data_IF_584423114160
#
_entry.id   IF_584423114160
#
_cell.length_a   1.000
_cell.length_b   1.000
_cell.length_c   1.000
_cell.angle_alpha   90.00
_cell.angle_beta   90.00
_cell.angle_gamma   90.00
#
_symmetry.space_group_name_H-M   'P 1'
#
loop_
_entity.id
_entity.type
_entity.pdbx_description
1 polymer ?
#
# COMPACT_ATOMS: atom_id res chain seq x y z
N UNK A 1 45.30 23.69 6.91
CA UNK A 1 44.59 23.33 7.96
C UNK A 1 43.57 23.08 7.23
N UNK A 2 43.13 21.41 6.97
CA UNK A 2 41.71 20.96 6.70
C UNK A 2 40.56 20.90 8.05
N UNK A 3 40.12 21.95 8.18
CA UNK A 3 38.84 21.79 9.27
C UNK A 3 37.91 20.51 8.57
N UNK A 4 37.95 19.38 9.33
CA UNK A 4 36.69 18.78 8.90
C UNK A 4 35.56 18.90 9.53
N UNK A 5 34.78 19.71 8.72
CA UNK A 5 33.15 20.02 9.52
C UNK A 5 32.50 18.78 9.75
N UNK A 6 32.17 18.08 10.47
CA UNK A 6 31.59 17.08 10.61
C UNK A 6 29.87 17.84 10.66
N UNK A 7 29.38 17.38 9.32
CA UNK A 7 28.39 17.12 9.10
C UNK A 7 27.46 16.85 10.07
N UNK A 8 26.55 17.18 11.16
CA UNK A 8 25.77 16.07 12.06
C UNK A 8 24.44 15.89 11.36
N UNK A 9 24.32 14.92 11.27
CA UNK A 9 22.73 14.35 11.00
C UNK A 9 21.86 15.07 10.82
N UNK A 10 21.61 16.23 11.39
CA UNK A 10 20.72 17.36 11.41
C UNK A 10 21.16 17.83 9.92
N UNK A 11 22.49 18.69 9.32
CA UNK A 11 22.56 19.15 8.06
C UNK A 11 22.23 18.01 6.83
N UNK A 12 22.15 16.71 7.06
CA UNK A 12 21.93 15.98 5.88
C UNK A 12 20.68 15.91 5.43
N UNK A 13 20.05 15.82 6.82
CA UNK A 13 18.17 15.86 7.26
C UNK A 13 17.99 17.00 6.11
N UNK A 14 18.24 18.10 6.25
CA UNK A 14 17.84 20.01 6.36
C UNK A 14 18.29 19.88 4.76
N UNK A 15 18.83 19.26 3.81
CA UNK A 15 19.12 19.11 2.32
C UNK A 15 18.21 17.85 1.52
N UNK A 16 17.32 17.33 2.59
CA UNK A 16 16.38 16.34 1.64
C UNK A 16 15.40 17.20 1.60
N UNK A 17 14.75 17.07 -0.14
CA UNK A 17 13.66 17.75 -0.77
C UNK A 17 12.33 17.33 0.55
N UNK A 18 11.84 18.26 1.11
CA UNK A 18 10.59 17.13 1.83
C UNK A 18 9.61 16.68 0.49
N UNK A 19 9.20 15.63 0.89
CA UNK A 19 8.38 14.65 0.12
C UNK A 19 6.90 15.26 0.40
N UNK A 20 6.70 15.62 -1.13
CA UNK A 20 5.81 16.10 -1.21
C UNK A 20 4.27 15.42 -1.25
N UNK A 21 3.37 15.79 0.13
CA UNK A 21 2.81 14.24 0.71
C UNK A 21 1.22 14.35 0.29
N UNK A 22 1.06 16.04 -0.36
CA UNK A 22 0.23 16.11 -1.02
C UNK A 22 -0.23 15.39 -2.91
N UNK A 23 0.97 15.66 -3.43
CA UNK A 23 1.03 14.63 -4.74
C UNK A 23 1.12 13.14 -3.91
N UNK A 24 1.79 12.68 -3.31
CA UNK A 24 1.12 10.77 -2.84
C UNK A 24 0.20 11.03 -2.98
N UNK A 25 -0.92 11.63 -1.78
CA UNK A 25 -2.21 11.51 -1.81
C UNK A 25 -3.15 11.55 -3.69
N UNK A 26 -2.50 12.03 -4.21
CA UNK A 26 -3.32 12.47 -5.16
C UNK A 26 -3.06 11.15 -6.30
N UNK A 27 -1.48 10.79 -5.86
CA UNK A 27 -1.24 9.53 -6.59
C UNK A 27 -1.91 8.33 -6.55
N UNK A 28 -1.54 8.48 -4.81
CA UNK A 28 -2.49 7.08 -4.11
C UNK A 28 -4.11 6.69 -3.98
N UNK A 29 -4.86 7.80 -4.39
CA UNK A 29 -6.05 8.08 -5.18
C UNK A 29 -6.49 7.81 -6.56
N UNK A 30 -5.71 7.82 -6.76
CA UNK A 30 -5.89 7.84 -8.43
C UNK A 30 -5.30 6.39 -9.07
N UNK A 31 -4.86 5.32 -8.46
CA UNK A 31 -4.18 4.32 -8.01
C UNK A 31 -5.66 3.16 -8.36
N UNK A 32 -5.78 2.20 -8.84
CA UNK A 32 -6.63 1.29 -8.69
C UNK A 32 -6.64 0.25 -7.25
N UNK A 33 -7.52 0.18 -6.44
CA UNK A 33 -7.52 -0.64 -5.52
C UNK A 33 -8.73 -1.15 -4.78
N UNK A 34 -8.67 -2.19 -3.66
CA UNK A 34 -9.52 -2.57 -3.31
C UNK A 34 -10.09 -2.28 -2.16
N UNK A 35 -11.04 -1.62 -1.95
CA UNK A 35 -11.41 -1.03 -0.66
C UNK A 35 -12.27 -1.97 0.11
N UNK A 36 -11.79 -1.60 1.78
CA UNK A 36 -12.67 -2.35 2.62
C UNK A 36 -12.49 -1.28 4.58
N UNK A 37 -13.50 -1.42 4.87
CA UNK A 37 -13.91 -0.63 5.92
C UNK A 37 -15.19 0.74 5.35
N UNK A 38 -15.76 1.12 6.24
CA UNK A 38 -16.63 1.97 5.92
C UNK A 38 -16.50 3.45 7.08
N UNK A 39 -16.39 4.19 6.70
CA UNK A 39 -16.50 5.70 7.76
C UNK A 39 -15.86 6.84 7.02
N UNK A 40 -16.13 7.65 7.67
CA UNK A 40 -15.37 9.21 7.25
C UNK A 40 -14.07 9.43 8.26
N UNK A 41 -13.65 8.62 9.08
CA UNK A 41 -12.35 8.63 9.81
C UNK A 41 -11.24 8.50 8.93
N UNK A 42 -10.14 7.85 9.37
CA UNK A 42 -8.61 8.05 9.07
C UNK A 42 -8.70 6.90 7.76
N UNK A 43 -8.19 7.31 6.29
CA UNK A 43 -7.96 6.58 5.04
C UNK A 43 -6.97 6.19 5.06
N UNK A 44 -6.57 4.87 4.16
CA UNK A 44 -5.31 4.30 4.15
C UNK A 44 -5.04 3.81 3.01
N UNK A 45 -4.00 4.35 2.37
CA UNK A 45 -3.71 3.75 1.08
C UNK A 45 -1.96 2.84 1.41
N UNK A 46 -2.44 1.23 1.02
CA UNK A 46 -1.54 0.34 1.36
C UNK A 46 -1.09 -0.50 -0.30
N UNK A 47 0.07 -0.06 -0.25
CA UNK A 47 0.58 -0.16 -1.53
C UNK A 47 1.15 -2.39 -1.26
N UNK A 48 0.71 -3.07 -1.77
CA UNK A 48 0.66 -4.54 -1.39
C UNK A 48 1.42 -5.50 -2.60
N UNK A 49 2.26 -6.19 -1.90
CA UNK A 49 2.14 -7.83 -2.88
C UNK A 49 1.81 -8.57 -2.50
N UNK A 50 0.88 -9.60 -3.04
CA UNK A 50 0.50 -10.82 -2.87
C UNK A 50 0.87 -11.36 -2.25
N UNK A 51 2.11 -11.76 -2.58
CA UNK A 51 3.37 -12.46 -1.98
C UNK A 51 4.13 -12.40 -0.62
N UNK A 52 4.39 -10.84 -0.24
CA UNK A 52 5.00 -10.41 0.92
C UNK A 52 4.70 -11.00 1.96
N UNK A 53 5.27 -11.48 2.62
CA UNK A 53 5.26 -11.35 4.35
C UNK A 53 4.56 -10.27 5.62
N UNK A 54 5.55 -8.85 5.12
CA UNK A 54 5.13 -8.40 5.47
C UNK A 54 3.34 -7.58 4.80
N UNK A 55 3.57 -7.31 3.88
CA UNK A 55 1.77 -7.56 3.55
C UNK A 55 1.18 -7.75 4.24
N UNK A 56 1.41 -9.07 4.63
CA UNK A 56 0.13 -10.42 5.27
C UNK A 56 0.18 -9.99 6.50
N UNK A 57 1.43 -9.49 7.28
CA UNK A 57 1.24 -8.80 8.43
C UNK A 57 0.55 -7.36 8.80
N UNK A 58 0.91 -6.93 7.66
CA UNK A 58 -0.12 -5.54 7.69
C UNK A 58 -1.61 -5.39 7.61
N UNK A 59 -2.04 -6.29 6.37
CA UNK A 59 -3.63 -6.89 6.58
C UNK A 59 -3.89 -7.34 7.46
N UNK A 60 -3.10 -8.39 8.43
CA UNK A 60 -4.22 -8.82 9.29
C UNK A 60 -3.76 -7.56 10.42
N UNK A 61 -3.35 -6.66 10.77
CA UNK A 61 -3.11 -5.51 11.76
C UNK A 61 -4.20 -5.13 11.01
N UNK A 62 -4.87 -4.09 10.00
CA UNK A 62 -5.45 -3.70 9.67
C UNK A 62 -7.23 -4.51 9.67
N UNK A 63 -6.95 -5.97 9.30
CA UNK A 63 -8.25 -6.04 9.91
C UNK A 63 -8.36 -6.86 11.38
N UNK A 64 -7.22 -6.66 12.49
CA UNK A 64 -7.53 -6.26 13.84
C UNK A 64 -8.47 -5.23 14.10
N UNK A 65 -7.83 -4.37 13.48
CA UNK A 65 -7.96 -2.37 13.77
C UNK A 65 -9.54 -2.88 13.45
N UNK A 66 -9.85 -3.27 12.18
CA UNK A 66 -11.53 -3.12 12.43
C UNK A 66 -12.14 -3.65 12.58
N UNK A 67 -11.77 -4.81 13.92
CA UNK A 67 -13.08 -5.37 14.76
C UNK A 67 -13.05 -4.63 15.79
N UNK A 68 -12.28 -3.81 16.53
CA UNK A 68 -12.17 -2.97 17.63
C UNK A 68 -13.18 -1.93 17.23
N UNK A 69 -13.44 -1.32 16.09
CA UNK A 69 -14.29 -0.31 15.60
C UNK A 69 -14.54 0.18 14.49
N UNK A 70 -15.39 0.30 14.02
CA UNK A 70 -15.82 1.08 12.47
C UNK A 70 -14.99 2.80 12.76
N UNK A 71 -14.70 3.18 11.39
CA UNK A 71 -14.34 4.48 11.21
C UNK A 71 -13.10 4.75 10.18
N UNK A 72 -12.70 4.17 9.56
CA UNK A 72 -11.47 3.90 8.58
C UNK A 72 -12.00 2.97 7.61
N UNK A 73 -11.55 3.70 6.31
CA UNK A 73 -11.10 2.80 5.28
C UNK A 73 -9.59 2.53 4.37
N UNK A 74 -9.32 1.36 4.22
CA UNK A 74 -8.19 0.51 3.66
C UNK A 74 -8.61 0.57 2.14
N UNK A 75 -7.44 1.30 1.41
CA UNK A 75 -7.60 1.31 0.05
C UNK A 75 -6.35 0.33 -0.21
N UNK A 76 -6.37 -1.12 -0.36
CA UNK A 76 -5.27 -1.58 -0.98
C UNK A 76 -4.89 -1.68 -2.09
N UNK A 77 -3.68 -1.37 -2.86
CA UNK A 77 -3.32 -1.43 -3.98
C UNK A 77 -2.19 -2.45 -4.22
N UNK A 78 -2.58 -3.38 -5.25
CA UNK A 78 -1.80 -4.45 -5.55
C UNK A 78 -0.89 -4.05 -6.28
N UNK A 79 0.28 -3.95 -6.29
CA UNK A 79 1.37 -4.19 -7.09
C UNK A 79 2.14 -5.26 -7.60
N UNK A 80 2.76 -6.27 -6.79
CA UNK A 80 3.15 -7.15 -7.35
C UNK A 80 4.55 -7.44 -8.03
N UNK A 81 5.48 -6.79 -7.18
CA UNK A 81 6.74 -6.81 -7.08
C UNK A 81 7.58 -8.42 -7.36
N UNK A 82 7.34 -9.28 -6.56
CA UNK A 82 8.37 -10.51 -5.79
C UNK A 82 8.15 -11.25 -7.11
N UNK A 83 8.26 -11.01 -8.72
CA UNK A 83 8.36 -12.18 -9.05
C UNK A 83 6.64 -12.32 -9.91
N UNK A 84 7.06 -13.59 -11.33
CA UNK A 84 5.58 -13.79 -11.48
C UNK A 84 4.36 -13.99 -11.09
N UNK A 85 4.98 -15.01 -10.20
CA UNK A 85 3.69 -15.32 -9.39
C UNK A 85 2.87 -13.96 -8.64
N UNK A 86 3.68 -13.05 -7.85
CA UNK A 86 3.26 -12.12 -7.37
C UNK A 86 2.20 -10.99 -8.44
N UNK A 87 3.10 -10.74 -9.67
CA UNK A 87 2.46 -9.91 -10.83
C UNK A 87 1.09 -10.75 -11.03
N UNK A 88 0.87 -11.79 -11.05
CA UNK A 88 -0.56 -12.77 -12.01
C UNK A 88 -1.37 -12.46 -10.45
N UNK A 89 -1.09 -12.88 -9.14
CA UNK A 89 -1.93 -12.50 -8.13
C UNK A 89 -2.44 -10.86 -8.46
N UNK A 90 -1.52 -10.02 -8.13
CA UNK A 90 -1.90 -8.38 -8.61
C UNK A 90 -2.71 -8.43 -9.35
N UNK A 91 -2.86 -8.37 -11.04
CA UNK A 91 -3.51 -8.54 -11.72
C UNK A 91 -4.68 -9.52 -12.14
N UNK A 92 -4.90 -10.42 -11.37
CA UNK A 92 -5.96 -11.30 -10.93
C UNK A 92 -7.07 -10.37 -10.19
N UNK A 93 -6.23 -10.00 -8.73
CA UNK A 93 -7.46 -9.35 -8.25
C UNK A 93 -7.97 -7.72 -8.79
N UNK A 94 -6.73 -7.36 -9.06
CA UNK A 94 -7.62 -5.83 -10.54
C UNK A 94 -8.14 -6.49 -11.26
N UNK A 95 -8.57 -7.25 -11.58
CA UNK A 95 -9.53 -7.77 -12.63
C UNK A 95 -10.98 -8.57 -12.48
N UNK A 96 -10.97 -8.75 -10.91
CA UNK A 96 -11.50 -9.24 -10.17
C UNK A 96 -12.80 -8.33 -9.86
N UNK A 97 -14.10 -8.40 -9.21
CA UNK A 97 -14.66 -7.70 -8.98
C UNK A 97 -15.73 -7.95 -7.66
N UNK A 98 -16.14 -6.47 -6.75
CA UNK A 98 -17.27 -7.17 -5.66
C UNK A 98 -16.65 -8.40 -4.82
N UNK A 99 -17.65 -9.09 -4.12
CA UNK A 99 -17.61 -10.36 -3.19
C UNK A 99 -16.17 -10.95 -3.48
N UNK A 100 -16.39 -11.49 -4.85
CA UNK A 100 -15.18 -12.47 -4.91
C UNK A 100 -13.85 -11.33 -5.14
N UNK A 101 -13.60 -10.34 -5.77
CA UNK A 101 -12.29 -9.24 -4.96
C UNK A 101 -12.05 -9.37 -3.79
N UNK A 102 -12.76 -9.11 -2.79
CA UNK A 102 -12.44 -9.12 -1.49
C UNK A 102 -11.99 -10.53 -1.10
N UNK A 103 -12.90 -11.51 -1.42
CA UNK A 103 -12.74 -12.92 -0.68
C UNK A 103 -11.21 -13.06 -1.28
N UNK A 104 -10.74 -13.02 -2.72
CA UNK A 104 -9.07 -13.06 -3.06
C UNK A 104 -8.65 -12.76 -2.34
N UNK A 105 -9.00 -11.36 -2.46
CA UNK A 105 -7.60 -10.81 -1.36
C UNK A 105 -7.55 -11.02 -0.10
N UNK A 106 -8.54 -11.59 0.74
CA UNK A 106 -8.68 -11.97 1.99
C UNK A 106 -7.54 -13.68 1.98
N UNK A 107 -8.22 -14.03 1.27
CA UNK A 107 -7.49 -15.43 0.83
C UNK A 107 -6.12 -15.59 0.36
N UNK A 108 -5.58 -14.43 -0.62
CA UNK A 108 -3.71 -14.52 -0.51
C UNK A 108 -3.28 -13.62 0.64
N UNK A 109 -3.92 -12.58 1.13
CA UNK A 109 -3.34 -12.14 2.06
C UNK A 109 -3.45 -12.94 3.80
N UNK A 110 -3.99 -13.71 3.70
CA UNK A 110 -3.66 -14.54 4.68
C UNK A 110 -2.66 -16.07 4.54
N UNK A 111 -1.82 -16.19 2.98
CA UNK A 111 -1.17 -16.87 2.93
C UNK A 111 -1.78 -18.32 2.17
N UNK A 112 -2.94 -18.07 1.91
CA UNK A 112 -4.00 -19.21 1.13
C UNK A 112 -3.50 -18.94 -0.11
N UNK A 113 -3.21 -20.07 -0.81
CA UNK A 113 -2.66 -20.69 -2.21
C UNK A 113 -4.05 -19.91 -2.87
N UNK A 114 -4.31 -18.93 -3.68
CA UNK A 114 -5.24 -18.83 -4.69
C UNK A 114 -4.38 -18.64 -6.46
N UNK A 115 -5.47 -19.49 -7.05
CA UNK A 115 -4.91 -19.74 -8.31
C UNK A 115 -5.58 -18.59 -9.13
N UNK A 116 -5.45 -17.38 -9.75
CA UNK A 116 -5.79 -16.63 -10.58
C UNK A 116 -6.40 -17.53 -12.30
N UNK A 117 -7.60 -17.17 -12.19
CA UNK A 117 -8.02 -17.33 -13.96
C UNK A 117 -7.22 -16.38 -14.78
N UNK A 118 -7.09 -17.21 -16.03
CA UNK A 118 -6.26 -15.73 -17.17
C UNK A 118 -7.06 -15.38 -17.40
N UNK A 119 -8.34 -14.78 -17.83
CA UNK A 119 -9.35 -14.00 -17.72
C UNK A 119 -9.31 -12.99 -16.59
N UNK A 120 -9.42 -13.50 -15.46
CA UNK A 120 -9.23 -11.77 -14.63
C UNK A 120 -7.22 -11.56 -14.63
N UNK A 121 -6.59 -11.92 -14.78
CA UNK A 121 -5.12 -11.66 -15.16
C UNK A 121 -5.11 -10.35 -16.21
N UNK A 122 -5.69 -11.60 -17.28
CA UNK A 122 -6.49 -9.93 -18.75
C UNK A 122 -6.46 -9.00 -18.11
N UNK A 123 -7.98 -8.96 -17.48
CA UNK A 123 -9.05 -7.78 -17.20
C UNK A 123 -8.14 -6.94 -16.40
N UNK A 124 -7.37 -7.58 -15.48
CA UNK A 124 -6.57 -6.29 -14.57
C UNK A 124 -5.21 -5.97 -15.20
N UNK A 125 -4.54 -6.48 -16.16
CA UNK A 125 -3.29 -5.72 -16.93
C UNK A 125 -3.09 -4.60 -16.70
N UNK A 126 -4.33 -3.89 -17.38
CA UNK A 126 -3.99 -1.97 -17.35
C UNK A 126 -4.14 -1.69 -16.38
N UNK A 127 -4.93 -2.29 -14.94
CA UNK A 127 -4.92 -1.42 -14.00
C UNK A 127 -3.33 -1.47 -13.27
N UNK A 128 -3.09 -3.20 -13.40
CA UNK A 128 -1.56 -3.26 -12.51
C UNK A 128 -1.00 -2.53 -13.14
N UNK A 129 -0.36 -1.83 -14.19
CA UNK A 129 0.61 -1.13 -15.32
C UNK A 129 0.23 0.06 -14.61
N UNK A 130 -1.05 0.58 -14.24
CA UNK A 130 -0.74 1.93 -13.65
C UNK A 130 -0.63 2.20 -12.48
N UNK A 131 -0.93 1.21 -11.82
CA UNK A 131 -0.35 0.85 -10.34
C UNK A 131 1.13 0.50 -10.07
N UNK A 132 1.84 -0.11 -11.02
CA UNK A 132 3.08 -0.05 -10.97
C UNK A 132 3.93 1.56 -11.69
N UNK A 133 3.43 2.00 -12.61
CA UNK A 133 3.70 3.65 -12.73
C UNK A 133 3.24 4.53 -11.67
N UNK A 134 2.41 4.65 -10.71
CA UNK A 134 2.39 5.22 -10.10
C UNK A 134 3.35 4.88 -8.49
N UNK A 135 3.51 3.79 -8.40
CA UNK A 135 4.40 3.15 -7.84
C UNK A 135 5.96 3.57 -7.57
N UNK A 136 6.33 3.07 -9.06
CA UNK A 136 7.73 4.01 -9.42
C UNK A 136 7.95 5.18 -9.34
N UNK A 137 6.72 6.10 -9.63
CA UNK A 137 7.06 7.70 -9.34
C UNK A 137 7.02 8.12 -8.43
N UNK A 138 6.38 7.60 -7.44
CA UNK A 138 6.21 7.84 -5.62
C UNK A 138 7.37 7.53 -5.39
N UNK A 139 8.60 6.70 -6.43
CA UNK A 139 10.36 6.18 -5.48
C UNK A 139 9.71 5.36 -4.93
N UNK A 140 8.74 4.62 -4.79
CA UNK A 140 8.48 3.21 -3.69
C UNK A 140 9.66 2.27 -4.17
N UNK A 141 9.67 1.62 -3.62
CA UNK A 141 11.04 0.55 -3.94
C UNK A 141 10.71 -0.53 -3.06
N UNK A 142 9.99 -0.83 -2.42
CA UNK A 142 9.54 -2.02 -1.35
C UNK A 142 8.35 -2.02 -0.76
N UNK A 143 7.27 -3.07 -0.21
CA UNK A 143 6.47 -3.21 0.09
C UNK A 143 7.05 -3.45 1.43
N UNK A 144 5.38 -3.63 2.28
CA UNK A 144 4.12 -2.52 2.25
C UNK A 144 4.38 -1.20 2.15
N UNK A 145 4.18 -0.41 1.41
CA UNK A 145 4.00 1.39 1.85
C UNK A 145 2.60 1.35 2.50
N UNK A 146 2.27 2.05 3.70
CA UNK A 146 1.32 2.95 3.86
C UNK A 146 1.53 4.19 3.93
N UNK A 147 0.05 4.80 3.26
CA UNK A 147 0.17 6.45 3.11
C UNK A 147 -1.43 6.55 4.04
N UNK A 148 -1.40 7.42 5.36
CA UNK A 148 -2.59 7.74 6.19
C UNK A 148 -3.01 9.04 5.51
N UNK A 149 -4.18 9.16 5.58
CA UNK A 149 -4.45 10.77 5.53
C UNK A 149 -5.64 10.37 6.36
N UNK A 150 -5.57 11.39 7.80
CA UNK A 150 -6.61 11.69 8.81
C UNK A 150 -6.12 13.00 9.56
N UNK A 151 -7.77 13.43 9.83
CA UNK A 151 -7.74 15.36 10.21
C UNK A 151 -7.41 16.08 9.27
N UNK A 152 -6.73 16.17 7.94
CA UNK A 152 -6.19 16.50 7.08
C UNK A 152 -4.75 16.77 7.30
N UNK A 153 -3.80 15.97 7.92
CA UNK A 153 -2.68 15.05 7.95
C UNK A 153 -2.20 14.30 7.34
N UNK A 154 -1.06 13.74 6.71
CA UNK A 154 -0.74 13.44 5.97
C UNK A 154 0.47 12.26 6.48
N UNK A 155 0.34 11.10 6.36
CA UNK A 155 2.02 10.00 6.95
C UNK A 155 2.09 9.33 6.03
N UNK A 156 3.27 9.12 6.07
CA UNK A 156 3.94 7.47 5.05
C UNK A 156 4.95 6.98 6.05
N UNK A 157 4.47 5.31 5.63
CA UNK A 157 4.99 4.32 6.51
C UNK A 157 5.67 3.80 5.24
N UNK A 158 7.26 3.27 5.68
CA UNK A 158 7.56 2.52 4.69
C UNK A 158 7.87 0.95 5.36
N UNK A 159 7.53 0.06 4.91
CA UNK A 159 7.40 -1.23 5.68
C UNK A 159 5.93 -1.31 6.91
N UNK A 160 6.11 -2.98 7.48
CA UNK A 160 4.72 -2.58 8.24
C UNK A 160 4.69 -1.71 9.38
N UNK A 161 3.53 -0.60 9.35
CA UNK A 161 3.62 0.22 10.25
C UNK A 161 3.14 -0.06 11.57
N UNK A 162 3.36 0.86 12.47
CA UNK A 162 3.42 0.30 13.78
C UNK A 162 1.64 0.62 14.69
N UNK A 163 1.24 0.48 15.46
CA UNK A 163 0.26 -0.10 15.54
C UNK A 163 -0.51 1.41 16.10
N UNK A 164 0.50 2.14 16.88
CA UNK A 164 -0.07 3.48 17.26
C UNK A 164 0.17 4.52 15.87
N UNK A 165 0.87 4.42 14.76
CA UNK A 165 0.79 5.29 13.98
C UNK A 165 -0.82 5.18 12.96
N UNK A 166 -1.20 4.11 13.25
CA UNK A 166 -2.47 3.75 12.83
C UNK A 166 -3.60 4.24 13.73
N UNK A 167 -3.65 4.41 14.85
CA UNK A 167 -4.18 4.88 15.84
C UNK A 167 -4.58 7.03 15.89
N UNK A 168 -3.82 7.22 15.27
CA UNK A 168 -4.05 8.55 15.22
C UNK A 168 -5.16 9.14 14.88
#
# INVERSE_FOLDING_TARGET
>A
TVSGENLTRRDLTAQMPTPDLSGIVKHARAATSITLGSGSGAEFFVFVDPNCPYCHKTYALFDALAKEGPGFKVHYIPIGILGPRSENGAKGLLGMRGEAQVNALAGLMTGKAATMSNEAIGAGDKAHQQNMAIFRNLQFDAVPVTVMVSGGEVSVSNGMPQLEELRQ
#
